data_IF_464816350024
#
_entry.id   IF_464816350024
#
_cell.length_a   1.000
_cell.length_b   1.000
_cell.length_c   1.000
_cell.angle_alpha   90.00
_cell.angle_beta   90.00
_cell.angle_gamma   90.00
#
_symmetry.space_group_name_H-M   'P 1'
#
loop_
_entity.id
_entity.type
_entity.pdbx_description
1 polymer ?
#
# COMPACT_ATOMS: atom_id res chain seq x y z
N UNK A 1 14.80 -4.67 14.64
CA UNK A 1 14.15 -5.32 14.05
C UNK A 1 12.44 -4.88 14.89
N UNK A 2 11.28 -4.74 14.12
CA UNK A 2 10.07 -4.34 14.64
C UNK A 2 9.35 -5.85 14.38
N UNK A 3 8.52 -6.42 15.41
CA UNK A 3 7.85 -7.65 15.37
C UNK A 3 6.66 -7.20 15.90
N UNK A 4 5.56 -7.54 15.13
CA UNK A 4 3.99 -7.40 15.79
C UNK A 4 3.59 -9.04 15.66
N UNK A 5 2.80 -9.27 17.11
CA UNK A 5 2.43 -10.59 17.48
C UNK A 5 0.83 -10.70 17.69
N UNK A 6 0.39 -11.51 17.27
CA UNK A 6 -0.65 -11.68 17.64
C UNK A 6 -1.97 -10.79 17.78
N UNK A 7 -1.87 -9.55 16.91
CA UNK A 7 -2.88 -7.88 17.57
C UNK A 7 -4.54 -8.68 17.43
N UNK A 8 -4.96 -8.10 18.94
CA UNK A 8 -6.39 -8.23 18.44
C UNK A 8 -6.90 -6.93 19.05
N UNK A 9 -7.96 -6.28 18.04
CA UNK A 9 -8.91 -4.86 18.59
C UNK A 9 -10.01 -5.11 18.08
N UNK A 10 -10.91 -4.71 19.23
CA UNK A 10 -12.22 -4.74 19.12
C UNK A 10 -12.94 -3.39 19.28
N UNK A 11 -13.80 -2.79 18.52
CA UNK A 11 -14.85 -1.42 18.83
C UNK A 11 -15.69 -1.57 18.87
N UNK A 12 -16.65 -1.60 20.00
CA UNK A 12 -18.03 -1.61 20.50
C UNK A 12 -18.53 -3.02 20.33
N UNK A 13 -17.64 -3.53 20.79
CA UNK A 13 -17.96 -5.24 20.60
C UNK A 13 -17.51 -5.91 19.16
N UNK A 14 -17.27 -5.11 17.85
CA UNK A 14 -17.00 -5.44 16.68
C UNK A 14 -15.06 -5.25 16.47
N UNK A 15 -15.17 -6.75 16.10
CA UNK A 15 -13.64 -6.81 15.46
C UNK A 15 -13.07 -5.96 14.40
N UNK A 16 -12.08 -4.99 15.10
CA UNK A 16 -11.33 -4.15 13.92
C UNK A 16 -10.07 -5.14 12.88
N UNK A 17 -9.13 -5.63 14.20
CA UNK A 17 -7.99 -6.35 14.37
C UNK A 17 -8.33 -7.26 14.56
N UNK A 18 -7.50 -8.62 13.93
CA UNK A 18 -8.09 -9.77 14.28
C UNK A 18 -6.58 -11.12 14.07
N UNK A 19 -5.82 -11.39 14.52
CA UNK A 19 -4.88 -12.02 14.35
C UNK A 19 -3.81 -11.34 13.42
N UNK A 20 -3.26 -10.15 14.03
CA UNK A 20 -2.58 -9.26 13.44
C UNK A 20 -1.08 -9.83 13.45
N UNK A 21 -0.06 -10.27 12.62
CA UNK A 21 1.32 -10.92 13.17
C UNK A 21 2.15 -10.33 11.49
N UNK A 22 3.19 -9.60 11.67
CA UNK A 22 4.44 -9.70 10.88
C UNK A 22 5.84 -9.23 11.24
N UNK A 23 6.31 -9.11 10.81
CA UNK A 23 8.13 -8.60 11.04
C UNK A 23 8.43 -7.44 10.14
N UNK A 24 8.47 -6.46 10.45
CA UNK A 24 9.72 -5.45 9.80
C UNK A 24 11.41 -5.84 10.12
N UNK A 25 11.75 -6.11 9.01
CA UNK A 25 13.45 -6.03 8.91
C UNK A 25 14.31 -4.51 8.91
N UNK A 26 15.48 -4.29 9.75
CA UNK A 26 16.35 -2.85 9.69
C UNK A 26 16.38 -2.82 8.25
N UNK A 27 16.26 -1.33 7.63
CA UNK A 27 15.57 -0.33 6.73
C UNK A 27 15.02 -0.72 5.60
N UNK A 28 14.42 -1.65 5.96
CA UNK A 28 12.73 -2.53 5.40
C UNK A 28 11.43 -1.27 5.08
N UNK A 29 11.32 -0.79 4.05
CA UNK A 29 9.67 -0.12 4.06
C UNK A 29 8.79 -0.80 3.95
N UNK A 30 7.80 -1.62 4.80
CA UNK A 30 6.31 -1.82 4.34
C UNK A 30 5.50 -0.73 4.62
N UNK A 31 4.36 -1.17 3.60
CA UNK A 31 3.13 -0.46 3.22
C UNK A 31 1.88 -1.14 3.80
N UNK A 32 1.25 -0.99 4.73
CA UNK A 32 -0.37 -1.33 4.67
C UNK A 32 -0.87 -0.67 3.93
N UNK A 33 -1.62 -1.54 3.39
CA UNK A 33 -2.77 -1.12 2.01
C UNK A 33 -3.68 -1.62 2.38
N UNK A 34 -5.10 -1.43 1.92
CA UNK A 34 -6.48 -1.85 2.59
C UNK A 34 -7.60 -0.93 1.99
N UNK A 35 -8.76 -0.78 1.95
CA UNK A 35 -9.99 -0.02 2.21
C UNK A 35 -9.89 0.37 3.35
N UNK A 36 -10.87 1.98 2.88
CA UNK A 36 -10.89 2.76 4.49
C UNK A 36 -11.57 2.23 5.42
N UNK A 37 -11.06 2.12 7.14
CA UNK A 37 -11.83 1.12 8.05
C UNK A 37 -11.24 0.15 8.33
N UNK A 38 -10.44 -0.74 7.28
CA UNK A 38 -9.68 -1.66 7.33
C UNK A 38 -8.82 -1.90 8.83
N UNK A 39 -8.82 -1.27 9.74
CA UNK A 39 -7.96 -0.78 11.05
C UNK A 39 -6.29 -0.65 10.94
N UNK A 40 -6.02 -0.30 9.63
CA UNK A 40 -4.31 -0.18 9.73
C UNK A 40 -4.09 1.35 10.26
N UNK A 41 -4.92 2.53 10.40
CA UNK A 41 -3.90 3.74 11.36
C UNK A 41 -4.79 2.94 12.73
N UNK A 42 -5.14 2.51 12.86
CA UNK A 42 -5.76 1.95 14.25
C UNK A 42 -4.23 0.36 14.71
N UNK A 43 -3.41 0.06 14.05
CA UNK A 43 -3.32 -0.85 14.04
C UNK A 43 -1.32 0.04 14.02
N UNK A 44 -1.09 1.26 13.31
CA UNK A 44 -0.24 2.08 13.62
C UNK A 44 -0.34 2.56 15.03
N UNK A 45 -1.35 3.25 15.51
CA UNK A 45 -1.42 3.63 16.90
C UNK A 45 -1.52 2.80 17.99
N UNK A 46 -1.51 1.30 17.85
CA UNK A 46 -0.71 0.29 18.63
C UNK A 46 0.54 0.07 18.50
N UNK A 47 0.71 0.33 17.14
CA UNK A 47 2.21 0.09 17.10
C UNK A 47 3.17 1.33 17.58
N UNK A 48 2.93 2.84 17.98
CA UNK A 48 3.26 3.53 18.12
C UNK A 48 3.20 3.68 19.71
N UNK A 49 1.97 3.16 20.15
CA UNK A 49 1.70 2.87 21.42
C UNK A 49 0.98 4.94 21.81
N UNK A 50 0.52 5.15 21.01
CA UNK A 50 -1.00 5.69 20.88
C UNK A 50 -2.32 5.60 21.64
N UNK A 51 -1.93 3.67 21.24
CA UNK A 51 -3.45 2.67 21.28
C UNK A 51 -2.96 1.34 22.21
N UNK A 52 -3.44 0.88 23.49
CA UNK A 52 -3.49 -0.46 23.62
C UNK A 52 -3.99 -1.74 23.09
N UNK A 53 -3.51 -2.68 22.42
CA UNK A 53 -4.29 -3.75 21.90
C UNK A 53 -5.01 -4.49 22.74
N UNK A 54 -6.42 -4.99 22.68
CA UNK A 54 -7.13 -6.13 23.44
C UNK A 54 -6.31 -7.49 24.07
N UNK A 55 -5.37 -7.56 22.94
CA UNK A 55 -4.46 -8.94 23.02
C UNK A 55 -3.33 -8.98 22.24
N UNK A 56 -2.70 -9.74 22.32
CA UNK A 56 -0.90 -9.49 21.40
C UNK A 56 0.00 -8.15 22.00
N UNK A 57 0.67 -8.15 21.16
CA UNK A 57 2.38 -7.22 21.89
C UNK A 57 3.14 -6.72 20.67
N UNK A 58 3.98 -5.99 20.82
CA UNK A 58 4.34 -4.99 19.76
C UNK A 58 5.64 -4.96 20.37
N UNK A 59 6.76 -6.01 19.76
CA UNK A 59 8.14 -5.87 19.74
C UNK A 59 9.43 -4.75 19.06
N UNK A 60 10.80 -4.38 19.84
CA UNK A 60 11.55 -3.84 18.80
C UNK A 60 12.59 -4.44 19.65
N UNK A 61 13.08 -4.83 18.35
CA UNK A 61 14.81 -5.44 19.20
C UNK A 61 14.65 -6.50 19.97
N UNK A 62 13.35 -7.37 20.39
CA UNK A 62 13.44 -8.17 21.28
C UNK A 62 12.54 -7.67 22.42
N UNK A 63 12.38 -6.69 22.91
CA UNK A 63 11.79 -5.50 23.83
C UNK A 63 10.78 -5.37 23.56
N UNK A 64 9.67 -5.82 24.45
CA UNK A 64 8.02 -5.41 24.66
C UNK A 64 8.18 -4.45 24.91
N UNK A 65 6.99 -3.76 23.77
CA UNK A 65 6.87 -2.64 24.00
C UNK A 65 5.17 -2.13 24.59
N UNK A 66 5.16 -3.18 25.13
CA UNK A 66 3.98 -3.00 25.46
C UNK A 66 3.39 -2.57 26.85
N UNK A 67 4.47 -1.79 27.46
CA UNK A 67 4.10 -0.93 28.47
C UNK A 67 5.18 0.46 28.34
N UNK A 68 5.68 0.42 27.57
CA UNK A 68 6.41 1.32 27.41
C UNK A 68 5.79 2.64 26.30
N UNK A 69 5.71 4.00 26.80
CA UNK A 69 4.88 4.77 26.86
C UNK A 69 5.51 5.57 25.45
N UNK A 70 4.29 5.61 24.06
CA UNK A 70 4.66 6.39 23.27
C UNK A 70 6.10 7.29 23.19
N UNK A 71 6.55 8.20 23.77
CA UNK A 71 7.28 9.20 23.79
C UNK A 71 9.02 8.43 24.27
N UNK A 72 8.62 7.01 24.39
CA UNK A 72 9.73 6.34 25.17
C UNK A 72 10.43 5.48 23.80
N UNK A 73 9.80 5.53 22.90
CA UNK A 73 9.77 4.49 22.26
C UNK A 73 10.38 4.92 20.58
N UNK A 74 10.95 5.86 21.04
CA UNK A 74 12.27 6.56 19.94
C UNK A 74 11.28 6.72 18.51
N UNK A 75 9.91 6.53 18.25
CA UNK A 75 9.53 6.34 17.04
C UNK A 75 9.00 7.76 16.35
N UNK A 76 9.09 7.92 14.97
CA UNK A 76 8.87 9.33 14.03
C UNK A 76 7.31 8.94 13.55
N UNK A 77 6.39 9.53 13.79
CA UNK A 77 4.73 9.38 13.33
C UNK A 77 4.39 11.03 12.70
N UNK A 78 4.14 10.23 11.14
CA UNK A 78 3.57 11.47 10.55
C UNK A 78 2.02 11.17 10.09
N UNK A 79 1.36 12.37 10.65
CA UNK A 79 0.13 12.51 10.66
C UNK A 79 -0.64 12.59 9.40
N UNK A 80 -2.02 12.25 9.18
CA UNK A 80 -2.67 12.08 7.98
C UNK A 80 -2.89 13.93 7.49
N UNK A 81 -2.52 14.91 8.96
CA UNK A 81 -3.46 16.35 8.77
C UNK A 81 -1.88 16.99 9.23
N UNK A 82 -1.16 16.83 9.11
CA UNK A 82 0.70 16.74 9.73
C UNK A 82 0.79 17.09 11.03
N UNK A 83 -0.26 17.64 11.48
CA UNK A 83 -0.22 17.84 13.29
C UNK A 83 1.14 18.93 13.07
N UNK A 84 1.01 20.12 12.50
CA UNK A 84 1.77 21.16 12.52
C UNK A 84 1.62 22.09 13.73
N UNK A 85 2.12 22.67 14.32
CA UNK A 85 1.88 23.75 15.43
C UNK A 85 1.84 24.96 14.70
N UNK A 86 0.35 25.84 14.59
CA UNK A 86 0.64 26.72 13.80
C UNK A 86 0.81 28.03 14.02
N UNK A 87 0.89 28.17 15.62
CA UNK A 87 1.73 29.24 16.23
C UNK A 87 3.34 29.17 16.35
N UNK A 88 3.60 28.29 15.81
CA UNK A 88 5.12 28.32 15.71
C UNK A 88 5.87 27.92 14.18
N UNK A 89 7.24 28.95 14.08
CA UNK A 89 7.76 28.58 12.72
C UNK A 89 8.07 27.42 12.27
N UNK A 90 8.68 26.97 11.16
CA UNK A 90 9.19 25.54 10.83
C UNK A 90 10.37 25.26 11.28
N UNK A 91 11.40 26.38 11.87
CA UNK A 91 12.02 25.56 13.13
C UNK A 91 11.55 24.85 14.30
N UNK A 92 10.91 25.85 15.04
CA UNK A 92 10.43 25.76 15.76
C UNK A 92 9.54 24.09 16.19
N UNK A 93 8.90 24.20 15.11
CA UNK A 93 8.12 22.86 14.62
C UNK A 93 9.02 21.68 14.68
N UNK A 94 10.19 21.59 13.90
CA UNK A 94 11.48 21.07 13.86
C UNK A 94 12.17 20.10 15.35
N UNK A 95 12.23 21.58 16.12
CA UNK A 95 13.17 21.41 17.32
C UNK A 95 11.93 21.19 18.28
N UNK A 96 10.25 20.74 18.33
CA UNK A 96 9.76 20.75 19.31
C UNK A 96 10.12 19.25 20.17
N UNK A 97 10.24 18.24 19.43
CA UNK A 97 10.65 16.60 20.05
C UNK A 97 12.11 16.96 20.43
N UNK A 98 12.92 17.75 20.38
CA UNK A 98 14.44 18.11 20.16
C UNK A 98 14.35 19.10 21.83
N UNK A 99 13.72 19.80 21.88
CA UNK A 99 12.94 20.73 23.26
C UNK A 99 12.62 19.92 24.22
N UNK A 100 11.71 18.86 24.14
CA UNK A 100 11.04 17.92 25.07
C UNK A 100 12.27 17.07 25.51
N UNK A 101 12.99 16.54 24.27
CA UNK A 101 15.02 15.77 25.19
C UNK A 101 15.50 16.59 25.97
N UNK A 102 15.10 18.09 25.86
CA UNK A 102 15.89 18.58 26.72
C UNK A 102 17.85 18.46 26.00
N UNK A 103 17.77 18.69 24.48
CA UNK A 103 18.65 18.32 24.15
C UNK A 103 19.72 19.79 24.48
N UNK A 104 21.07 20.08 24.29
CA UNK A 104 21.76 21.04 24.27
C UNK A 104 21.41 22.22 22.90
N UNK A 105 21.65 23.78 23.28
CA UNK A 105 21.07 24.15 22.24
C UNK A 105 21.96 24.03 20.77
N UNK A 106 23.14 24.24 20.80
CA UNK A 106 24.23 23.63 19.96
C UNK A 106 23.72 22.33 19.20
N UNK A 107 23.37 21.48 19.70
CA UNK A 107 23.41 20.22 19.04
C UNK A 107 21.53 19.80 18.52
N UNK A 108 20.64 20.75 18.99
CA UNK A 108 19.37 21.31 18.79
C UNK A 108 19.70 22.03 17.76
N UNK A 109 19.86 22.94 17.27
CA UNK A 109 20.93 23.49 16.05
C UNK A 109 20.67 23.03 14.80
N UNK A 110 22.17 22.23 15.45
CA UNK A 110 22.51 20.85 14.02
C UNK A 110 21.42 20.03 13.21
N UNK A 111 20.61 19.38 14.44
CA UNK A 111 19.88 18.54 13.91
C UNK A 111 18.44 19.20 13.62
N UNK A 112 18.52 20.32 14.07
CA UNK A 112 16.85 21.06 12.77
C UNK A 112 17.51 21.44 11.36
N UNK A 113 18.73 21.70 11.52
CA UNK A 113 19.08 22.32 10.01
C UNK A 113 19.39 21.05 9.38
N UNK A 114 20.08 19.96 9.54
CA UNK A 114 20.35 18.65 9.03
C UNK A 114 19.07 18.34 8.36
N UNK A 115 18.26 18.15 9.40
CA UNK A 115 16.42 17.92 9.43
C UNK A 115 15.46 18.92 7.64
N UNK A 116 16.09 20.06 7.79
CA UNK A 116 15.53 20.59 6.78
C UNK A 116 16.25 20.27 5.54
N UNK A 117 17.75 20.27 5.66
CA UNK A 117 18.08 20.16 4.43
C UNK A 117 17.92 18.69 3.84
N UNK A 118 17.79 17.72 4.42
CA UNK A 118 17.25 16.61 3.90
C UNK A 118 15.61 16.64 3.22
N UNK A 119 15.36 17.57 3.56
CA UNK A 119 13.81 17.89 3.16
C UNK A 119 13.38 19.02 2.28
N UNK A 120 14.90 19.20 1.65
CA UNK A 120 14.78 20.65 0.30
C UNK A 120 14.28 21.81 1.40
N UNK A 121 14.27 22.08 2.61
CA UNK A 121 13.79 23.68 3.31
C UNK A 121 14.82 24.42 4.15
N UNK A 122 15.89 24.81 2.92
CA UNK A 122 17.03 25.39 3.43
C UNK A 122 16.49 26.93 3.79
N UNK A 123 16.85 27.71 4.39
CA UNK A 123 16.09 28.80 4.46
C UNK A 123 14.72 29.19 4.94
N UNK A 124 13.55 28.05 5.46
CA UNK A 124 12.80 28.25 5.85
C UNK A 124 12.58 28.44 7.24
N UNK A 125 13.28 28.65 7.95
CA UNK A 125 13.23 28.32 9.16
C UNK A 125 12.87 29.12 10.18
N UNK A 126 12.27 30.44 9.41
CA UNK A 126 11.88 31.29 10.24
C UNK A 126 10.50 31.79 9.47
N UNK A 127 9.68 31.03 8.78
CA UNK A 127 8.45 31.39 7.97
C UNK A 127 7.52 30.67 9.16
N UNK A 128 6.31 31.30 8.87
CA UNK A 128 5.21 30.41 9.77
C UNK A 128 4.52 28.97 8.83
N UNK A 129 4.43 28.00 9.34
CA UNK A 129 3.86 26.63 8.89
C UNK A 129 2.25 27.11 8.26
N UNK A 130 1.88 27.99 8.69
CA UNK A 130 0.55 28.84 8.04
C UNK A 130 0.68 29.23 6.78
N UNK A 131 1.89 30.06 6.20
CA UNK A 131 1.96 30.08 5.06
C UNK A 131 2.38 29.20 3.80
N UNK A 132 3.05 28.41 4.58
CA UNK A 132 3.05 27.29 3.67
C UNK A 132 2.55 26.41 2.71
N UNK A 133 2.47 26.13 1.16
CA UNK A 133 2.12 25.17 0.49
C UNK A 133 2.10 23.98 1.57
N UNK A 134 0.35 22.99 0.86
CA UNK A 134 0.70 21.91 1.90
C UNK A 134 2.24 20.59 1.53
N UNK A 135 2.20 20.42 0.43
CA UNK A 135 3.80 20.07 0.36
C UNK A 135 4.99 20.38 1.26
N UNK A 136 4.98 21.59 1.56
CA UNK A 136 6.23 22.24 2.07
C UNK A 136 5.46 22.09 3.64
N UNK A 137 3.92 22.16 3.76
CA UNK A 137 4.35 21.27 5.49
C UNK A 137 4.27 20.35 5.96
N UNK A 138 4.03 19.20 4.82
CA UNK A 138 4.35 17.62 4.96
C UNK A 138 5.93 17.24 4.96
N UNK A 139 6.81 18.44 4.05
CA UNK A 139 8.12 18.17 4.26
C UNK A 139 8.56 18.81 5.49
N UNK A 140 8.15 20.02 6.26
CA UNK A 140 8.60 20.14 7.88
C UNK A 140 7.70 18.82 8.80
N UNK A 141 6.86 18.30 8.41
CA UNK A 141 5.98 17.54 9.45
C UNK A 141 7.37 16.33 9.30
N UNK A 142 7.76 15.69 8.08
CA UNK A 142 8.66 14.49 7.95
C UNK A 142 9.97 14.91 8.26
N UNK A 143 10.87 16.78 8.19
CA UNK A 143 12.10 17.36 9.14
C UNK A 143 11.53 16.85 10.68
N UNK A 144 10.45 17.22 10.97
CA UNK A 144 10.15 17.09 12.37
C UNK A 144 10.65 16.04 12.89
N UNK A 145 10.15 14.61 12.34
CA UNK A 145 9.99 13.30 12.52
C UNK A 145 11.23 12.51 12.36
N UNK A 146 12.26 13.27 11.74
CA UNK A 146 13.80 12.73 11.24
C UNK A 146 14.62 13.62 12.36
N UNK A 147 14.03 14.77 12.39
CA UNK A 147 15.31 15.86 13.77
C UNK A 147 15.32 15.31 15.21
N UNK A 148 14.72 13.67 15.48
CA UNK A 148 14.56 13.51 16.77
C UNK A 148 15.43 12.06 16.69
N UNK A 149 16.25 11.50 15.29
CA UNK A 149 16.51 10.31 14.66
C UNK A 149 16.28 8.92 15.47
N UNK A 150 14.73 8.78 14.99
CA UNK A 150 13.68 8.11 15.30
C UNK A 150 14.60 6.40 14.79
N UNK A 151 13.96 5.29 15.69
CA UNK A 151 14.51 3.90 15.53
C UNK A 151 13.74 3.46 14.16
N UNK A 152 12.21 3.83 14.03
CA UNK A 152 10.95 3.86 13.18
C UNK A 152 10.46 4.85 12.63
N UNK A 153 10.10 5.01 11.17
CA UNK A 153 9.35 5.98 10.96
C UNK A 153 7.88 5.19 10.63
N UNK A 154 7.08 6.10 10.92
CA UNK A 154 5.41 5.91 10.53
C UNK A 154 4.86 7.09 9.81
N UNK A 155 4.23 6.71 8.74
CA UNK A 155 3.17 7.16 7.59
C UNK A 155 2.01 6.76 7.91
N UNK A 156 0.86 7.86 8.46
CA UNK A 156 -0.63 7.71 8.60
C UNK A 156 -1.21 8.42 7.67
N UNK A 157 -1.14 7.95 5.88
CA UNK A 157 -1.91 8.39 4.91
C UNK A 157 -1.56 9.87 4.73
N UNK A 158 -0.17 10.26 4.39
CA UNK A 158 0.30 10.69 4.57
C UNK A 158 -0.03 12.63 3.50
N UNK A 159 0.16 11.80 2.32
CA UNK A 159 0.14 12.43 1.06
C UNK A 159 -1.64 12.50 0.50
N UNK A 160 -2.63 12.02 1.10
CA UNK A 160 -3.97 12.01 0.84
C UNK A 160 -4.83 13.16 0.66
N UNK A 161 -4.11 14.21 1.45
CA UNK A 161 -4.66 15.87 1.30
C UNK A 161 -4.07 16.83 -0.30
N UNK A 162 -3.72 15.70 -0.58
CA UNK A 162 -2.26 16.61 -2.30
C UNK A 162 -3.23 16.70 -3.32
N UNK A 163 -2.68 17.17 -4.62
CA UNK A 163 -3.24 16.81 -5.66
C UNK A 163 -2.02 16.22 -6.70
N UNK A 164 -2.74 15.65 -7.62
CA UNK A 164 -1.93 14.36 -8.23
C UNK A 164 -0.08 14.26 -8.42
N UNK A 165 0.34 16.01 -9.24
CA UNK A 165 1.61 15.71 -9.28
C UNK A 165 2.20 16.18 -8.43
N UNK A 166 2.04 16.86 -7.39
CA UNK A 166 2.44 16.94 -6.22
C UNK A 166 2.69 15.74 -5.23
N UNK A 167 1.70 15.04 -5.66
CA UNK A 167 1.66 13.53 -4.73
C UNK A 167 2.98 12.58 -5.00
N UNK A 168 2.75 12.60 -6.85
CA UNK A 168 4.02 11.45 -7.08
C UNK A 168 5.52 12.27 -7.02
N UNK A 169 5.57 13.45 -7.31
CA UNK A 169 7.08 14.01 -6.62
C UNK A 169 7.12 14.34 -5.20
N UNK A 170 6.42 13.85 -4.26
CA UNK A 170 6.24 13.84 -2.87
C UNK A 170 7.25 12.26 -3.04
N UNK A 171 6.16 11.82 -3.47
CA UNK A 171 6.38 9.88 -2.68
C UNK A 171 7.99 9.45 -3.19
N UNK A 172 8.01 10.50 -4.30
CA UNK A 172 9.74 9.97 -4.72
C UNK A 172 10.23 10.35 -3.54
N UNK A 173 10.36 11.72 -3.30
CA UNK A 173 11.35 11.94 -2.17
C UNK A 173 11.12 11.91 -0.86
N UNK A 174 9.99 10.64 -0.38
CA UNK A 174 10.17 10.35 0.85
C UNK A 174 10.76 8.70 0.77
N UNK A 175 10.41 7.79 -0.52
CA UNK A 175 11.29 7.14 -0.56
C UNK A 175 12.86 7.26 -0.46
N UNK A 176 13.42 8.52 -1.75
CA UNK A 176 14.47 8.62 -1.41
C UNK A 176 15.06 8.85 -0.05
N UNK A 177 14.90 9.41 0.63
CA UNK A 177 15.16 9.79 2.00
C UNK A 177 14.86 8.67 3.16
N UNK A 178 13.89 7.92 2.58
CA UNK A 178 13.88 6.14 3.41
C UNK A 178 15.23 5.63 2.93
N UNK A 179 15.42 5.44 1.92
CA UNK A 179 16.38 4.70 1.33
C UNK A 179 17.77 5.60 1.64
N UNK A 180 17.92 6.41 1.63
CA UNK A 180 19.23 7.42 2.21
C UNK A 180 19.82 7.23 3.85
N UNK A 181 18.28 6.97 4.24
CA UNK A 181 18.29 7.43 5.70
C UNK A 181 18.60 5.81 6.25
N UNK A 182 18.27 4.87 5.71
CA UNK A 182 18.11 3.17 5.90
C UNK A 182 17.66 3.05 7.40
N UNK A 183 16.19 3.54 7.62
CA UNK A 183 15.50 3.92 9.18
C UNK A 183 14.21 3.24 8.40
N UNK A 184 14.06 1.77 8.73
CA UNK A 184 12.54 1.11 9.08
C UNK A 184 11.49 1.71 8.95
N UNK A 185 10.53 1.79 7.82
CA UNK A 185 9.69 2.27 8.14
C UNK A 185 8.19 1.85 7.78
N UNK A 186 7.26 2.31 8.74
CA UNK A 186 5.28 1.81 7.72
C UNK A 186 4.52 2.66 7.35
N UNK A 187 4.41 2.29 6.00
CA UNK A 187 3.51 3.72 5.34
C UNK A 187 2.12 2.64 5.18
N UNK A 188 1.19 4.08 5.46
CA UNK A 188 -0.36 3.44 5.78
C UNK A 188 -0.91 3.98 4.61
N UNK A 189 -1.41 3.86 3.25
CA UNK A 189 -1.98 4.50 2.68
C UNK A 189 -3.24 3.29 2.22
N UNK A 190 -4.21 4.08 1.03
CA UNK A 190 -5.45 3.07 0.87
C UNK A 190 -5.08 3.67 -0.81
N UNK A 191 -4.39 3.95 -1.60
CA UNK A 191 -3.51 4.48 -3.03
C UNK A 191 -2.71 3.11 -2.83
N UNK A 192 -3.07 2.22 -4.27
CA UNK A 192 -2.31 1.41 -4.79
C UNK A 192 -0.96 1.83 -5.13
N UNK A 193 -0.73 2.71 -6.22
CA UNK A 193 -0.01 3.56 -6.50
C UNK A 193 1.50 4.12 -5.79
N UNK A 194 0.62 4.32 -4.45
CA UNK A 194 1.81 4.88 -3.63
C UNK A 194 2.50 3.59 -3.11
N UNK A 195 1.21 2.54 -2.06
CA UNK A 195 1.39 1.63 -1.79
C UNK A 195 2.86 0.97 -2.85
N UNK A 196 2.50 0.25 -3.95
CA UNK A 196 3.59 -0.41 -4.87
C UNK A 196 4.82 0.67 -5.13
N UNK A 197 4.73 2.14 -5.35
CA UNK A 197 5.96 3.17 -5.43
C UNK A 197 6.98 2.70 -4.27
N UNK A 198 6.54 2.86 -2.77
CA UNK A 198 6.87 3.40 -1.73
C UNK A 198 7.92 1.84 -0.96
N UNK A 199 7.06 1.09 -1.26
CA UNK A 199 7.10 0.06 -0.18
C UNK A 199 8.18 -1.63 -1.22
N UNK A 200 8.87 -1.79 -0.08
CA UNK A 200 9.50 -3.32 -0.25
C UNK A 200 8.63 -4.29 -0.48
N UNK A 201 8.07 -4.17 0.95
CA UNK A 201 6.92 -5.07 1.19
C UNK A 201 5.81 -4.49 1.19
N UNK A 202 4.24 -4.83 0.14
CA UNK A 202 3.04 -4.50 0.79
C UNK A 202 2.33 -5.79 1.63
N UNK A 203 1.47 -4.93 2.66
CA UNK A 203 0.55 -5.64 3.29
C UNK A 203 -0.85 -5.30 3.16
N UNK A 204 -1.49 -6.21 2.33
CA UNK A 204 -2.82 -6.00 2.25
C UNK A 204 -3.82 -6.33 3.46
N UNK A 205 -4.43 -5.33 4.00
CA UNK A 205 -5.54 -5.49 5.41
C UNK A 205 -6.85 -5.60 4.96
N UNK A 206 -7.55 -6.70 5.02
CA UNK A 206 -9.10 -6.42 4.62
C UNK A 206 -9.78 -7.35 5.89
N UNK A 207 -11.30 -7.03 6.41
CA UNK A 207 -11.66 -7.50 7.55
C UNK A 207 -11.02 -8.03 8.58
N UNK A 208 -9.90 -6.72 8.82
CA UNK A 208 -9.42 -7.11 10.28
C UNK A 208 -7.97 -8.14 10.16
N UNK A 209 -7.48 -8.55 9.21
CA UNK A 209 -6.57 -9.87 8.71
C UNK A 209 -5.52 -9.10 7.26
N UNK A 210 -4.56 -9.70 7.61
CA UNK A 210 -3.48 -9.29 6.50
C UNK A 210 -3.84 -10.60 5.71
N UNK A 211 -4.23 -10.40 4.14
CA UNK A 211 -5.06 -11.13 3.23
C UNK A 211 -3.76 -11.82 2.19
N UNK A 212 -3.27 -10.39 2.39
CA UNK A 212 -1.79 -10.93 1.26
C UNK A 212 -0.65 -10.14 1.63
N UNK A 213 0.78 -10.48 1.40
CA UNK A 213 1.65 -10.07 1.70
C UNK A 213 2.94 -10.43 1.00
N UNK A 214 3.75 -9.63 0.30
CA UNK A 214 4.74 -9.82 -0.71
C UNK A 214 6.10 -8.39 -1.69
N UNK A 215 6.33 -8.83 -1.99
CA UNK A 215 6.85 -7.68 -2.89
C UNK A 215 5.50 -6.97 -3.86
N UNK A 216 6.03 -5.79 -3.95
CA UNK A 216 4.86 -5.37 -4.89
C UNK A 216 4.71 -5.19 -6.06
N UNK A 217 5.51 -6.60 -7.20
CA UNK A 217 5.56 -7.02 -8.09
C UNK A 217 5.15 -8.83 -7.58
N UNK A 218 5.26 -9.44 -6.70
CA UNK A 218 4.61 -10.60 -6.04
C UNK A 218 2.92 -9.98 -6.41
N UNK A 219 2.73 -9.31 -5.48
CA UNK A 219 1.48 -9.16 -5.19
C UNK A 219 0.91 -9.03 -6.19
N UNK A 220 1.21 -8.10 -6.87
CA UNK A 220 0.45 -7.66 -8.18
C UNK A 220 0.47 -9.08 -9.54
N UNK A 221 1.37 -9.72 -9.84
CA UNK A 221 1.59 -10.72 -10.59
C UNK A 221 0.81 -12.12 -9.87
N UNK A 222 1.04 -12.48 -8.18
CA UNK A 222 0.43 -13.46 -7.78
C UNK A 222 -0.71 -13.11 -6.98
N UNK A 223 -1.82 -12.43 -6.91
CA UNK A 223 -2.89 -12.09 -6.37
C UNK A 223 -3.39 -12.69 -5.17
N UNK A 224 -3.27 -14.28 -5.36
CA UNK A 224 -3.82 -15.48 -5.13
C UNK A 224 -5.45 -15.48 -4.72
N UNK A 225 -5.96 -14.67 -3.97
CA UNK A 225 -7.47 -14.78 -4.17
C UNK A 225 -8.45 -13.56 -5.13
N UNK A 226 -9.71 -13.99 -4.97
CA UNK A 226 -10.68 -13.02 -5.85
C UNK A 226 -10.78 -11.85 -5.11
N UNK A 227 -10.35 -12.00 -3.70
CA UNK A 227 -11.19 -10.21 -3.31
C UNK A 227 -9.23 -9.37 -3.63
N UNK A 228 -8.27 -10.03 -3.58
CA UNK A 228 -7.08 -9.12 -3.52
C UNK A 228 -6.50 -8.96 -5.33
N UNK A 229 -7.27 -9.74 -5.82
CA UNK A 229 -7.51 -9.42 -7.67
C UNK A 229 -8.54 -8.29 -7.76
N UNK A 230 -9.58 -8.30 -7.20
CA UNK A 230 -10.64 -7.14 -7.30
C UNK A 230 -10.33 -6.02 -6.55
N UNK A 231 -9.82 -5.72 -5.52
CA UNK A 231 -9.21 -4.72 -4.71
C UNK A 231 -7.94 -4.05 -5.62
N UNK A 232 -7.06 -5.03 -6.45
CA UNK A 232 -5.89 -4.44 -6.95
C UNK A 232 -6.81 -3.81 -8.33
N UNK A 233 -7.94 -4.14 -8.89
CA UNK A 233 -8.47 -4.07 -10.36
C UNK A 233 -7.55 -4.74 -11.23
N UNK A 234 -7.07 -6.02 -11.09
CA UNK A 234 -6.41 -6.66 -11.87
C UNK A 234 -6.42 -7.09 -13.15
N UNK A 235 -8.12 -7.09 -13.58
CA UNK A 235 -8.61 -7.81 -14.36
C UNK A 235 -9.80 -8.14 -14.60
N UNK A 236 -10.25 -8.85 -15.17
CA UNK A 236 -11.62 -9.59 -15.27
C UNK A 236 -11.81 -10.77 -14.42
N UNK A 237 -12.47 -10.98 -13.14
CA UNK A 237 -12.52 -12.08 -12.11
C UNK A 237 -14.03 -12.81 -12.92
N UNK A 238 -13.77 -14.10 -13.34
CA UNK A 238 -15.13 -15.20 -14.14
C UNK A 238 -15.02 -16.44 -12.94
N UNK A 239 -15.97 -16.57 -12.72
CA UNK A 239 -16.59 -17.95 -12.27
C UNK A 239 -16.68 -19.26 -13.19
N UNK A 240 -16.07 -20.14 -13.09
CA UNK A 240 -15.75 -21.62 -13.89
C UNK A 240 -16.07 -22.68 -13.32
N UNK A 241 -16.44 -23.60 -13.70
CA UNK A 241 -16.38 -25.01 -13.45
C UNK A 241 -15.41 -25.95 -14.18
N UNK A 242 -14.38 -26.47 -13.51
CA UNK A 242 -13.42 -27.36 -13.74
C UNK A 242 -14.28 -28.38 -14.89
N UNK A 243 -13.80 -28.76 -16.26
CA UNK A 243 -14.12 -29.63 -16.82
C UNK A 243 -13.34 -30.70 -16.72
N UNK A 244 -12.40 -31.00 -17.15
CA UNK A 244 -11.30 -31.76 -16.95
C UNK A 244 -9.42 -31.50 -16.78
N UNK A 245 -8.86 -32.15 -16.39
CA UNK A 245 -7.12 -32.14 -16.44
C UNK A 245 -6.74 -32.08 -17.45
N UNK A 246 -5.69 -31.58 -17.53
CA UNK A 246 -4.53 -31.60 -18.72
C UNK A 246 -3.73 -31.66 -18.70
N UNK A 247 -2.32 -31.85 -19.20
CA UNK A 247 -0.83 -31.80 -18.74
C UNK A 247 -0.67 -30.84 -17.68
N UNK A 248 0.58 -31.59 -16.65
CA UNK A 248 0.90 -31.05 -15.75
C UNK A 248 0.24 -29.76 -15.35
N UNK A 249 -0.27 -30.05 -14.24
CA UNK A 249 -1.13 -29.25 -13.22
C UNK A 249 -2.32 -28.05 -14.08
N UNK A 250 -2.58 -28.35 -15.44
CA UNK A 250 -3.71 -27.73 -16.25
C UNK A 250 -4.70 -27.72 -15.91
N UNK A 251 -5.72 -27.08 -16.08
CA UNK A 251 -7.11 -27.33 -16.21
C UNK A 251 -7.92 -26.83 -17.76
N UNK A 252 -9.05 -27.42 -18.06
CA UNK A 252 -9.61 -26.78 -18.83
C UNK A 252 -10.76 -26.38 -18.03
N UNK A 253 -10.94 -25.25 -17.94
CA UNK A 253 -12.18 -24.29 -16.83
C UNK A 253 -13.50 -23.66 -18.01
N UNK A 254 -14.60 -24.03 -17.80
CA UNK A 254 -15.67 -23.64 -18.44
C UNK A 254 -16.18 -22.44 -17.77
N UNK A 255 -16.35 -21.23 -18.54
CA UNK A 255 -16.82 -20.02 -18.30
C UNK A 255 -18.33 -19.47 -18.47
N UNK A 256 -19.06 -18.45 -18.66
CA UNK A 256 -19.87 -17.75 -19.50
C UNK A 256 -19.04 -16.78 -20.68
N UNK A 257 -17.73 -16.90 -20.44
CA UNK A 257 -16.55 -15.92 -21.30
C UNK A 257 -15.88 -16.78 -22.57
N UNK A 258 -15.99 -18.56 -22.43
CA UNK A 258 -15.86 -19.69 -22.84
C UNK A 258 -14.93 -20.32 -21.81
N UNK A 259 -14.01 -21.27 -22.56
CA UNK A 259 -13.18 -22.12 -22.17
C UNK A 259 -12.02 -21.96 -22.47
N UNK A 260 -10.88 -22.04 -20.94
CA UNK A 260 -9.90 -21.56 -20.62
C UNK A 260 -8.99 -22.59 -20.08
N UNK A 261 -7.68 -22.62 -20.39
CA UNK A 261 -6.63 -23.84 -20.47
C UNK A 261 -6.03 -23.05 -19.28
N UNK A 262 -5.92 -23.44 -18.07
CA UNK A 262 -5.27 -22.72 -16.44
C UNK A 262 -4.70 -23.33 -15.90
N UNK A 263 -3.14 -22.85 -15.57
CA UNK A 263 -2.21 -23.21 -14.72
C UNK A 263 -2.92 -22.91 -13.17
N UNK A 264 -3.44 -24.32 -12.81
CA UNK A 264 -3.87 -23.76 -11.02
C UNK A 264 -2.55 -24.43 -9.94
N UNK A 265 -2.07 -23.98 -9.08
CA UNK A 265 -1.08 -24.61 -7.97
C UNK A 265 -2.32 -25.59 -7.31
N UNK A 266 -3.46 -25.24 -7.02
CA UNK A 266 -4.36 -26.44 -6.52
C UNK A 266 -5.12 -27.88 -7.05
N UNK A 267 -4.80 -28.36 -6.33
CA UNK A 267 -5.53 -30.00 -6.83
C UNK A 267 -7.39 -29.66 -6.96
N UNK A 268 -7.74 -29.83 -8.10
CA UNK A 268 -8.85 -29.90 -8.23
C UNK A 268 -9.60 -31.11 -8.80
N UNK A 269 -10.79 -30.64 -8.63
CA UNK A 269 -11.55 -32.11 -9.65
C UNK A 269 -12.57 -31.71 -10.13
N UNK A 270 -13.32 -32.58 -11.09
CA UNK A 270 -14.14 -32.44 -12.19
C UNK A 270 -15.08 -31.64 -11.57
N UNK A 271 -15.87 -30.59 -12.08
CA UNK A 271 -17.25 -30.20 -11.38
C UNK A 271 -16.82 -29.03 -10.47
N UNK A 272 -15.53 -29.02 -10.21
CA UNK A 272 -15.08 -28.01 -8.91
C UNK A 272 -15.72 -26.68 -9.13
N UNK A 273 -16.12 -26.01 -8.66
CA UNK A 273 -16.09 -23.76 -8.81
C UNK A 273 -14.97 -23.32 -8.57
N UNK A 274 -14.67 -22.49 -9.43
CA UNK A 274 -13.18 -21.55 -9.87
C UNK A 274 -13.58 -20.51 -9.86
N UNK A 275 -12.63 -20.00 -9.79
CA UNK A 275 -12.77 -18.02 -9.84
C UNK A 275 -10.95 -18.46 -11.01
N UNK A 276 -11.06 -17.31 -11.82
CA UNK A 276 -10.05 -17.37 -12.78
C UNK A 276 -10.07 -15.82 -13.15
N UNK A 277 -9.01 -15.13 -13.41
CA UNK A 277 -8.43 -14.05 -13.73
C UNK A 277 -8.17 -13.86 -14.81
N UNK A 278 -8.52 -13.00 -15.83
CA UNK A 278 -7.97 -13.05 -16.92
C UNK A 278 -7.61 -11.21 -16.74
N UNK A 279 -6.21 -11.18 -17.50
CA UNK A 279 -5.51 -10.13 -17.35
C UNK A 279 -5.79 -9.22 -18.55
N UNK A 280 -6.49 -8.35 -18.57
CA UNK A 280 -6.87 -7.31 -19.12
C UNK A 280 -5.84 -6.45 -20.56
N UNK A 281 -4.63 -7.17 -20.68
CA UNK A 281 -3.72 -6.40 -21.44
C UNK A 281 -3.33 -7.86 -22.23
N UNK A 282 -4.18 -7.69 -23.40
CA UNK A 282 -3.29 -8.48 -24.91
C UNK A 282 -1.71 -9.19 -24.68
N UNK A 283 -1.92 -10.69 -24.64
CA UNK A 283 -0.31 -11.29 -24.29
C UNK A 283 -0.02 -11.89 -25.66
N UNK A 284 1.10 -11.67 -25.99
CA UNK A 284 1.59 -12.30 -27.02
C UNK A 284 1.89 -14.16 -26.51
N UNK A 285 1.62 -14.62 -27.76
CA UNK A 285 1.76 -16.00 -27.58
C UNK A 285 1.15 -17.06 -26.52
N UNK A 286 0.32 -16.22 -26.25
CA UNK A 286 -0.82 -17.14 -24.69
C UNK A 286 -1.82 -17.79 -25.45
N UNK A 287 -1.96 -18.99 -24.90
CA UNK A 287 -3.53 -20.28 -25.68
C UNK A 287 -4.50 -20.04 -25.28
N UNK A 288 -5.11 -18.84 -24.58
CA UNK A 288 -6.15 -17.93 -24.27
C UNK A 288 -6.45 -17.08 -24.72
N UNK A 289 -7.55 -16.98 -25.29
CA UNK A 289 -8.11 -15.71 -25.95
C UNK A 289 -9.69 -15.25 -25.31
N UNK A 290 -9.85 -14.00 -25.51
CA UNK A 290 -10.99 -13.80 -24.98
C UNK A 290 -11.83 -12.94 -26.47
N UNK A 291 -13.00 -13.17 -26.65
CA UNK A 291 -13.68 -13.06 -28.15
C UNK A 291 -14.83 -12.29 -27.44
N UNK A 292 -15.37 -11.43 -28.23
CA UNK A 292 -17.24 -10.65 -28.40
C UNK A 292 -17.17 -9.24 -28.87
N UNK A 293 -18.10 -9.00 -29.24
CA UNK A 293 -18.63 -8.10 -29.80
C UNK A 293 -18.47 -6.57 -28.87
N UNK A 294 -17.75 -5.75 -29.40
CA UNK A 294 -16.83 -4.44 -28.66
C UNK A 294 -18.77 -3.31 -28.70
N UNK A 295 -19.21 -2.85 -27.18
CA UNK A 295 -19.93 -2.57 -26.78
C UNK A 295 -19.66 -1.12 -26.56
N UNK A 296 -18.38 -0.85 -25.89
CA UNK A 296 -17.69 0.23 -25.34
C UNK A 296 -16.65 0.53 -25.62
N UNK A 297 -15.93 1.80 -26.08
CA UNK A 297 -14.63 2.05 -25.87
C UNK A 297 -14.28 3.48 -25.24
N UNK A 298 -13.70 3.65 -24.36
CA UNK A 298 -13.10 4.12 -23.24
C UNK A 298 -11.41 4.57 -23.56
N UNK A 299 -10.88 5.87 -23.87
CA UNK A 299 -9.93 6.66 -23.74
C UNK A 299 -9.13 6.58 -22.51
N UNK A 300 -8.41 6.06 -21.95
CA UNK A 300 -7.83 6.29 -20.27
C UNK A 300 -6.24 6.70 -20.85
N UNK A 301 -5.98 7.73 -21.31
CA UNK A 301 -4.32 8.47 -20.89
C UNK A 301 -3.85 7.83 -22.22
N UNK A 302 -3.21 6.53 -22.30
CA UNK A 302 -2.22 6.04 -22.96
C UNK A 302 -2.70 5.03 -23.83
N UNK A 303 -4.04 4.06 -23.32
CA UNK A 303 -4.51 3.40 -24.01
C UNK A 303 -6.39 3.21 -23.88
N UNK A 304 -6.64 2.42 -24.71
CA UNK A 304 -8.39 2.12 -24.78
C UNK A 304 -9.04 1.30 -23.93
N UNK A 305 -9.70 1.17 -22.64
CA UNK A 305 -10.67 0.23 -22.46
C UNK A 305 -11.80 -0.33 -23.13
N UNK A 306 -11.22 -1.32 -23.83
CA UNK A 306 -12.75 -1.59 -24.64
C UNK A 306 -13.67 -3.43 -24.03
N UNK A 307 -14.88 -2.55 -23.86
CA UNK A 307 -15.76 -3.32 -23.09
C UNK A 307 -16.53 -4.22 -24.18
N UNK A 308 -16.69 -5.82 -23.46
CA UNK A 308 -17.17 -6.62 -24.95
C UNK A 308 -18.52 -6.82 -24.33
N UNK A 309 -19.88 -7.74 -25.05
CA UNK A 309 -20.78 -7.74 -24.83
C UNK A 309 -21.21 -8.85 -23.58
N UNK A 310 -20.20 -9.37 -23.48
CA UNK A 310 -20.21 -10.31 -21.96
C UNK A 310 -19.53 -9.83 -20.88
N UNK A 311 -19.27 -8.42 -20.70
CA UNK A 311 -19.27 -7.52 -19.50
C UNK A 311 -17.80 -7.64 -19.64
N UNK A 312 -16.74 -8.74 -19.77
CA UNK A 312 -15.49 -8.36 -20.23
C UNK A 312 -14.79 -7.26 -20.67
N UNK A 313 -13.48 -6.31 -20.16
CA UNK A 313 -12.76 -5.69 -20.77
C UNK A 313 -11.48 -5.82 -21.28
N UNK A 314 -10.98 -5.12 -22.12
CA UNK A 314 -9.68 -5.63 -22.44
C UNK A 314 -8.97 -4.12 -22.86
N UNK A 315 -7.50 -3.52 -22.62
CA UNK A 315 -7.08 -2.95 -22.64
C UNK A 315 -6.01 -2.88 -23.95
N UNK A 316 -6.42 -2.01 -25.11
CA UNK A 316 -5.46 -1.49 -25.90
C UNK A 316 -4.91 -0.46 -26.15
N UNK A 317 -4.10 -0.75 -27.21
CA UNK A 317 -2.93 0.58 -27.96
C UNK A 317 -3.86 1.38 -28.77
N UNK A 318 -4.64 1.02 -29.49
CA UNK A 318 -5.31 2.06 -30.44
C UNK A 318 -6.98 1.40 -30.55
N UNK A 319 -7.55 2.43 -31.02
CA UNK A 319 -9.51 2.44 -30.72
C UNK A 319 -9.99 1.20 -31.62
N UNK A 320 -10.78 0.27 -31.87
CA UNK A 320 -11.88 -0.63 -31.95
C UNK A 320 -12.61 0.38 -32.41
N UNK A 321 -14.02 -0.43 -33.61
CA UNK A 321 -15.43 0.18 -33.45
C UNK A 321 -15.83 -0.52 -32.98
N UNK A 322 -16.74 0.73 -32.22
CA UNK A 322 -18.13 -0.34 -31.75
C UNK A 322 -19.09 -0.91 -32.36
N UNK A 323 -19.49 -2.11 -32.47
CA UNK A 323 -19.79 -3.34 -33.09
C UNK A 323 -18.59 -4.40 -33.55
N UNK A 324 -17.98 -4.14 -33.46
CA UNK A 324 -16.85 -4.87 -33.72
C UNK A 324 -16.03 -6.01 -33.31
N UNK A 325 -16.15 -7.27 -34.23
CA UNK A 325 -15.95 -8.53 -33.01
C UNK A 325 -14.18 -8.65 -33.01
N UNK A 326 -14.19 -8.73 -31.87
CA UNK A 326 -12.49 -8.81 -31.84
C UNK A 326 -12.42 -10.36 -30.79
N UNK A 327 -10.99 -10.88 -31.33
CA UNK A 327 -10.37 -11.66 -30.51
C UNK A 327 -9.17 -11.59 -30.29
N UNK A 328 -8.49 -11.53 -28.96
CA UNK A 328 -7.52 -11.03 -28.56
C UNK A 328 -6.81 -12.36 -27.33
N UNK A 329 -5.48 -12.73 -27.58
CA UNK A 329 -4.67 -13.28 -26.63
C UNK A 329 -4.83 -12.50 -25.17
N UNK A 330 -4.90 -13.63 -24.52
CA UNK A 330 -4.94 -13.20 -22.79
C UNK A 330 -4.41 -13.79 -21.55
N UNK A 331 -3.57 -13.69 -20.54
CA UNK A 331 -3.04 -14.53 -19.71
C UNK A 331 -4.11 -14.55 -19.11
N UNK A 332 -3.91 -15.83 -18.71
CA UNK A 332 -5.08 -16.38 -17.60
C UNK A 332 -4.70 -16.70 -15.91
N UNK A 333 -4.88 -16.96 -15.17
CA UNK A 333 -4.61 -17.01 -13.37
C UNK A 333 -5.84 -17.76 -12.92
N UNK A 334 -5.81 -19.06 -12.18
CA UNK A 334 -6.46 -19.44 -11.04
C UNK A 334 -6.00 -18.79 -9.90
N UNK A 335 -7.52 -18.46 -9.20
CA UNK A 335 -7.28 -17.66 -8.21
C UNK A 335 -8.25 -19.03 -7.01
N UNK A 336 -7.79 -18.60 -6.11
CA UNK A 336 -7.99 -19.32 -4.51
C UNK A 336 -9.02 -18.91 -4.21
#
# INVERSE_FOLDING_TARGET
>A
MLEVHHIHKNYEGRPLLNDISFKLEDGETICLLGASGSGKSTLLRIISGLETPDSGYVSFDGVDLTTIPPHLRDFGLVFQDYALFPHLNVYDNVAFGLKMRRLPPVEMNQRVVNALETVNLVGFEKRRVTELSGGEQQRVALARALATRPRLLMFDEPLGALDRSLREDLLHEIRMILHHTSIPAIYVTHDQEEAFAIADRVLILHDGHIVCEGTPMDVWSNPGSVFVAGFLGLGNILEGKVFRELAGESWEIRTAAGDFNVHCKHKHQKGDDVHILLRPFPAEAEPNAIQGNVIDVIFQQDHFKVTLENGNYVYMQKPVRMGEKIKLPVKVECLA
#
